data_IF_067943474999
#
_entry.id   IF_067943474999
#
_cell.length_a   1.000
_cell.length_b   1.000
_cell.length_c   1.000
_cell.angle_alpha   90.00
_cell.angle_beta   90.00
_cell.angle_gamma   90.00
#
_symmetry.space_group_name_H-M   'P 1'
#
loop_
_entity.id
_entity.type
_entity.pdbx_description
1 polymer ?
#
# COMPACT_ATOMS: atom_id res chain seq x y z
N UNK A 1 1.89 -10.36 -16.55
CA UNK A 1 0.49 -10.67 -16.40
C UNK A 1 0.33 -8.89 -16.54
N UNK A 2 -0.43 -8.19 -17.11
CA UNK A 2 -0.84 -6.92 -17.44
C UNK A 2 -2.27 -6.31 -17.58
N UNK A 3 -2.43 -6.43 -16.02
CA UNK A 3 -4.34 -6.09 -16.52
C UNK A 3 -5.03 -5.30 -15.38
N UNK A 4 -3.74 -4.48 -14.65
CA UNK A 4 -3.95 -4.12 -13.20
C UNK A 4 -3.84 -2.02 -13.23
N UNK A 5 -3.38 -1.93 -14.56
CA UNK A 5 -2.91 -0.25 -14.53
C UNK A 5 -3.78 0.62 -14.81
N UNK A 6 -5.50 0.43 -15.31
CA UNK A 6 -5.82 1.22 -15.90
C UNK A 6 -7.17 1.56 -15.17
N UNK A 7 -7.29 1.48 -13.75
CA UNK A 7 -7.87 2.06 -12.96
C UNK A 7 -7.10 3.59 -11.95
N UNK A 8 -5.70 3.73 -13.02
CA UNK A 8 -4.94 4.52 -12.37
C UNK A 8 -5.10 5.84 -13.16
N UNK A 9 -5.47 5.58 -14.92
CA UNK A 9 -4.91 6.38 -15.91
C UNK A 9 -5.89 7.82 -16.07
N UNK A 10 -6.36 8.14 -14.91
CA UNK A 10 -6.96 9.48 -14.65
C UNK A 10 -5.79 9.91 -15.03
N UNK A 11 -4.51 9.97 -14.41
CA UNK A 11 -2.69 11.00 -13.85
C UNK A 11 -1.94 10.29 -14.31
N UNK A 12 -1.43 10.38 -15.41
CA UNK A 12 0.03 9.58 -16.00
C UNK A 12 1.41 9.69 -14.46
N UNK A 13 1.47 11.20 -13.73
CA UNK A 13 2.48 11.66 -13.20
C UNK A 13 2.05 10.87 -11.95
N UNK A 14 0.62 9.91 -11.42
CA UNK A 14 0.50 9.83 -9.60
C UNK A 14 0.76 8.36 -10.36
N UNK A 15 0.81 7.63 -11.66
CA UNK A 15 0.67 6.11 -11.98
C UNK A 15 2.65 5.88 -11.66
N UNK A 16 3.09 6.92 -12.29
CA UNK A 16 4.86 6.68 -12.14
C UNK A 16 5.26 6.28 -10.21
N UNK A 17 4.47 7.76 -9.82
CA UNK A 17 4.84 7.22 -8.14
C UNK A 17 4.15 5.94 -7.98
N UNK A 18 3.23 5.73 -7.89
CA UNK A 18 2.31 4.13 -7.29
C UNK A 18 3.39 3.07 -7.59
N UNK A 19 3.59 2.87 -9.29
CA UNK A 19 4.52 2.05 -9.57
C UNK A 19 5.92 2.09 -8.97
N UNK A 20 6.79 3.18 -9.04
CA UNK A 20 7.93 2.85 -8.37
C UNK A 20 7.72 2.49 -6.47
N UNK A 21 6.76 3.42 -6.12
CA UNK A 21 6.12 2.88 -4.62
C UNK A 21 5.93 1.29 -4.35
N UNK A 22 4.81 0.35 -5.26
CA UNK A 22 4.93 -1.44 -5.49
C UNK A 22 6.04 -1.49 -5.44
N UNK A 23 7.00 -1.01 -6.56
CA UNK A 23 8.41 -1.81 -6.89
C UNK A 23 9.23 -1.50 -5.80
N UNK A 24 9.20 -1.15 -4.70
CA UNK A 24 10.02 -0.73 -3.55
C UNK A 24 9.74 -1.51 -2.54
N UNK A 25 8.55 -1.39 -2.18
CA UNK A 25 7.21 -2.17 -1.50
C UNK A 25 7.18 -3.71 -1.38
N UNK A 26 7.12 -3.75 -2.98
CA UNK A 26 7.71 -5.64 -3.57
C UNK A 26 9.30 -6.11 -3.10
N UNK A 27 10.15 -5.17 -3.61
CA UNK A 27 11.69 -5.42 -3.57
C UNK A 27 11.51 -5.56 -1.33
N UNK A 28 10.80 -4.91 -0.89
CA UNK A 28 11.14 -5.27 0.68
C UNK A 28 10.54 -6.25 1.45
N UNK A 29 8.93 -6.76 0.54
CA UNK A 29 8.51 -8.24 0.85
C UNK A 29 8.96 -9.89 0.59
N UNK A 30 9.80 -9.10 -0.66
CA UNK A 30 11.03 -10.12 -0.90
C UNK A 30 11.99 -10.49 -0.22
N UNK A 31 12.69 -9.13 0.11
CA UNK A 31 13.53 -9.19 1.16
C UNK A 31 13.18 -9.69 2.62
N UNK A 32 12.15 -9.50 2.94
CA UNK A 32 11.68 -10.06 4.56
C UNK A 32 11.13 -11.48 4.55
N UNK A 33 11.00 -12.03 3.27
CA UNK A 33 10.70 -13.49 2.71
C UNK A 33 8.93 -13.39 2.86
N UNK A 34 8.10 -12.35 3.03
CA UNK A 34 6.72 -12.27 3.48
C UNK A 34 5.99 -12.35 2.16
N UNK A 35 6.59 -12.34 1.46
CA UNK A 35 6.13 -12.43 -0.04
C UNK A 35 5.69 -14.08 -0.26
N UNK A 36 4.75 -14.49 -0.14
CA UNK A 36 4.08 -15.90 -0.38
C UNK A 36 2.68 -15.93 -0.21
N UNK A 37 2.30 -16.09 -1.30
CA UNK A 37 0.89 -16.69 -1.14
C UNK A 37 0.65 -18.08 -0.23
N UNK A 38 0.90 -18.45 -0.05
CA UNK A 38 0.70 -19.96 0.29
C UNK A 38 0.38 -20.05 1.59
N UNK A 39 1.25 -19.37 2.33
CA UNK A 39 1.43 -19.73 3.93
C UNK A 39 0.90 -18.71 4.91
N UNK A 40 -0.12 -17.78 4.45
CA UNK A 40 -0.88 -16.63 4.85
C UNK A 40 -0.21 -15.60 4.75
N UNK A 41 0.97 -15.18 3.92
CA UNK A 41 1.78 -13.91 4.24
C UNK A 41 1.42 -12.95 2.79
N UNK A 42 1.82 -11.95 2.47
CA UNK A 42 1.58 -10.45 1.74
C UNK A 42 1.34 -11.30 -0.09
N UNK A 43 0.28 -11.42 -0.62
CA UNK A 43 0.27 -11.61 -1.93
C UNK A 43 0.55 -10.24 -2.51
N UNK A 44 1.53 -10.35 -3.80
CA UNK A 44 1.55 -9.30 -4.73
C UNK A 44 0.49 -8.32 -4.57
N UNK A 45 -1.07 -8.93 -5.07
CA UNK A 45 -2.50 -8.38 -4.82
C UNK A 45 -2.50 -7.94 -3.81
N UNK A 46 -2.35 -8.18 -2.60
CA UNK A 46 -2.76 -7.48 -1.19
C UNK A 46 -1.58 -6.33 -1.07
N UNK A 47 -0.84 -6.41 -1.31
CA UNK A 47 0.66 -5.06 -1.33
C UNK A 47 0.25 -4.11 -2.21
N UNK A 48 -0.28 -4.10 -3.38
CA UNK A 48 -1.03 -3.25 -4.99
C UNK A 48 -2.30 -2.96 -3.85
N UNK A 49 -3.20 -3.60 -3.00
CA UNK A 49 -4.65 -2.85 -2.54
C UNK A 49 -4.15 -2.19 -1.04
N UNK A 50 -3.25 -2.68 -0.24
CA UNK A 50 -2.32 -1.88 0.52
C UNK A 50 -1.61 -0.20 0.17
N UNK A 51 -1.35 -0.33 -0.92
CA UNK A 51 -0.39 0.38 -1.29
C UNK A 51 -1.54 1.42 -2.63
N UNK A 52 -2.52 1.32 -2.64
CA UNK A 52 -3.49 1.75 -3.28
C UNK A 52 -4.09 2.64 -2.38
N UNK A 53 -4.36 2.11 -0.91
CA UNK A 53 -4.93 2.73 0.01
C UNK A 53 -4.36 4.11 0.45
N UNK A 54 -3.01 3.98 0.30
CA UNK A 54 -2.42 5.37 0.80
C UNK A 54 -2.29 6.16 -0.07
N UNK A 55 -2.13 6.20 -1.49
CA UNK A 55 -2.10 6.56 -2.70
C UNK A 55 -3.46 7.39 -2.34
N UNK A 56 -4.80 6.74 -1.90
CA UNK A 56 -6.15 7.77 -1.95
C UNK A 56 -6.10 8.32 -0.54
N UNK A 57 -5.28 8.28 0.46
CA UNK A 57 -5.16 8.59 2.18
C UNK A 57 -4.49 10.17 1.47
N UNK A 58 -2.85 10.00 0.56
CA UNK A 58 -2.36 11.36 0.59
C UNK A 58 -1.98 11.41 -1.01
N UNK A 59 -3.24 12.45 -1.07
CA UNK A 59 -3.08 12.75 -3.16
C UNK A 59 -2.04 13.35 -3.41
N UNK A 60 -1.36 14.40 -2.79
CA UNK A 60 -0.44 15.28 -2.59
C UNK A 60 1.27 14.75 -2.22
N UNK A 61 1.14 13.43 -1.88
CA UNK A 61 2.08 12.93 -1.38
C UNK A 61 3.61 12.92 -1.97
N UNK A 62 4.89 12.80 -1.71
CA UNK A 62 5.95 12.68 -2.62
C UNK A 62 6.30 11.21 -2.08
N UNK A 63 7.15 10.07 -3.05
CA UNK A 63 7.61 8.84 -2.99
C UNK A 63 7.35 8.84 -1.66
N UNK A 64 9.03 9.61 -1.21
CA UNK A 64 9.48 8.84 0.03
C UNK A 64 8.40 9.50 1.09
N UNK A 65 7.63 10.08 1.47
CA UNK A 65 6.12 11.05 2.09
C UNK A 65 5.58 9.46 2.10
N UNK A 66 5.07 9.01 1.16
CA UNK A 66 4.24 7.65 0.96
C UNK A 66 4.56 6.53 1.44
N UNK A 67 5.90 6.03 1.34
CA UNK A 67 6.73 4.98 2.14
C UNK A 67 6.59 5.04 3.05
N UNK A 68 7.06 6.35 4.18
CA UNK A 68 7.24 6.22 5.12
C UNK A 68 6.11 6.08 5.84
N UNK A 69 4.56 6.76 5.08
CA UNK A 69 3.09 6.63 5.59
C UNK A 69 2.79 5.29 5.84
N UNK A 70 3.22 4.56 4.72
CA UNK A 70 2.94 3.10 4.71
C UNK A 70 3.34 2.12 5.65
N UNK A 71 5.08 2.38 6.44
CA UNK A 71 4.93 1.56 7.18
C UNK A 71 4.45 2.51 8.69
N UNK A 72 4.33 3.34 8.56
CA UNK A 72 3.87 3.97 10.06
C UNK A 72 2.68 3.74 10.32
N UNK A 73 1.37 3.60 8.59
CA UNK A 73 -0.25 3.17 8.84
C UNK A 73 0.10 1.93 9.54
N UNK A 74 0.46 1.43 8.68
CA UNK A 74 0.66 -0.43 9.12
C UNK A 74 1.48 -1.00 10.24
N UNK A 75 2.25 -0.12 10.61
CA UNK A 75 2.58 -0.38 12.24
C UNK A 75 2.02 0.06 13.64
N UNK A 76 0.91 0.96 12.82
CA UNK A 76 0.26 1.92 13.88
C UNK A 76 -1.23 0.86 14.07
N UNK A 77 -1.74 0.22 12.89
CA UNK A 77 -2.91 -0.22 12.94
C UNK A 77 -4.05 -0.90 13.72
N UNK A 78 -3.22 -1.68 14.47
CA UNK A 78 -4.31 -2.52 15.94
C UNK A 78 -4.49 -1.46 16.49
N UNK A 79 -4.04 -0.18 16.83
CA UNK A 79 -4.27 0.74 17.92
C UNK A 79 -5.40 1.46 17.35
N UNK A 80 -5.68 1.61 15.91
CA UNK A 80 -6.84 2.06 15.28
C UNK A 80 -8.45 1.40 15.75
N UNK A 81 -8.12 0.37 15.05
CA UNK A 81 -9.14 -0.65 15.38
C UNK A 81 -9.79 -0.64 17.17
N UNK A 82 -9.07 -0.37 17.96
CA UNK A 82 -9.46 -0.11 19.46
C UNK A 82 -9.90 1.14 19.77
N UNK A 83 -9.61 2.16 18.43
CA UNK A 83 -10.80 3.69 18.88
C UNK A 83 -11.93 3.69 18.32
N UNK A 84 -12.37 2.80 17.44
CA UNK A 84 -13.14 2.59 16.43
C UNK A 84 -14.48 2.09 16.71
N UNK A 85 -14.73 1.32 18.17
CA UNK A 85 -15.70 0.65 19.16
C UNK A 85 -16.12 2.20 19.57
N UNK A 86 -15.54 3.28 19.31
CA UNK A 86 -16.39 4.55 20.27
C UNK A 86 -17.46 5.33 19.50
N UNK A 87 -17.13 4.95 17.83
CA UNK A 87 -17.86 5.77 17.02
C UNK A 87 -19.18 4.37 16.06
N UNK A 88 -19.88 4.00 17.05
CA UNK A 88 -20.71 3.27 16.29
C UNK A 88 -21.91 4.24 16.43
N UNK A 89 -22.64 4.36 15.55
CA UNK A 89 -23.88 5.05 14.99
C UNK A 89 -24.50 4.04 15.12
#
# INVERSE_FOLDING_TARGET
MSYRTKFFLINPEREEMFTNLLRVVKQWAKARQIYSNIFGYLSGTILLIMTAKICLLYPNGNLLFLLRQFFLIYSIWFVYLNKSSKIKI
#
